data_IF_447534779992
#
_entry.id   IF_447534779992
#
_cell.length_a   1.000
_cell.length_b   1.000
_cell.length_c   1.000
_cell.angle_alpha   90.00
_cell.angle_beta   90.00
_cell.angle_gamma   90.00
#
_symmetry.space_group_name_H-M   'P 1'
#
loop_
_entity.id
_entity.type
_entity.pdbx_description
1 polymer ?
#
# COMPACT_ATOMS: atom_id res chain seq x y z
N UNK A 1 55.22 4.36 -37.05
CA UNK A 1 54.40 3.98 -35.86
C UNK A 1 53.94 5.29 -35.63
N UNK A 2 52.72 5.97 -35.96
CA UNK A 2 51.71 6.26 -35.56
C UNK A 2 50.54 6.17 -36.47
N UNK A 3 49.70 5.27 -36.28
CA UNK A 3 47.95 5.67 -36.81
C UNK A 3 47.50 6.77 -36.05
N UNK A 4 47.10 8.41 -36.29
CA UNK A 4 46.00 8.56 -36.28
C UNK A 4 44.39 8.95 -36.50
N UNK A 5 44.07 7.58 -35.36
CA UNK A 5 42.42 7.20 -35.52
C UNK A 5 41.67 8.81 -34.92
N UNK A 6 40.65 9.53 -35.91
CA UNK A 6 39.49 10.53 -36.20
C UNK A 6 38.46 9.41 -35.62
N UNK A 7 37.68 9.51 -34.65
CA UNK A 7 36.99 8.91 -34.05
C UNK A 7 35.64 10.30 -34.64
N UNK A 8 34.56 10.12 -35.32
CA UNK A 8 33.21 11.12 -35.94
C UNK A 8 32.26 10.57 -34.63
N UNK A 9 32.10 11.33 -33.96
CA UNK A 9 31.46 11.12 -32.81
C UNK A 9 29.89 11.87 -33.22
N UNK A 10 28.89 11.27 -34.28
CA UNK A 10 27.57 11.35 -34.30
C UNK A 10 26.52 11.77 -32.55
N UNK A 11 26.32 12.80 -32.85
CA UNK A 11 25.85 13.21 -31.92
C UNK A 11 24.24 13.60 -32.54
N UNK A 12 23.09 12.15 -31.87
CA UNK A 12 21.66 12.27 -32.21
C UNK A 12 21.31 13.16 -30.83
N UNK A 13 20.32 14.21 -31.37
CA UNK A 13 19.32 15.14 -31.03
C UNK A 13 18.18 14.49 -30.26
N UNK A 14 17.48 14.25 -29.16
CA UNK A 14 16.59 13.23 -28.74
C UNK A 14 15.32 14.82 -28.74
N UNK A 15 14.62 13.77 -30.01
CA UNK A 15 13.05 14.51 -30.12
C UNK A 15 12.27 13.69 -29.91
N UNK A 16 11.97 13.87 -28.74
CA UNK A 16 10.61 13.78 -27.84
C UNK A 16 9.76 15.01 -26.95
N UNK A 17 9.26 15.85 -27.35
CA UNK A 17 8.51 16.83 -26.21
C UNK A 17 7.02 16.09 -26.67
N UNK A 18 6.92 15.47 -25.95
CA UNK A 18 4.96 15.20 -25.93
C UNK A 18 4.53 16.49 -25.64
N UNK A 19 3.62 16.36 -26.13
CA UNK A 19 2.29 17.35 -26.35
C UNK A 19 1.47 17.15 -24.80
N UNK A 20 1.71 18.74 -23.92
CA UNK A 20 1.07 18.82 -23.00
C UNK A 20 -0.79 18.71 -22.87
N UNK A 21 -1.14 18.70 -24.15
CA UNK A 21 -2.48 18.21 -24.57
C UNK A 21 -2.95 16.34 -24.19
N UNK A 22 -1.63 15.66 -24.28
CA UNK A 22 -2.03 14.18 -24.81
C UNK A 22 -2.49 13.90 -23.08
N UNK A 23 -1.98 14.32 -22.03
CA UNK A 23 -2.02 13.73 -20.42
C UNK A 23 -3.26 14.00 -19.88
N UNK A 24 -4.19 15.32 -20.38
CA UNK A 24 -5.47 15.42 -19.68
C UNK A 24 -6.27 14.52 -20.38
N UNK A 25 -6.37 14.08 -21.68
CA UNK A 25 -7.34 13.25 -22.12
C UNK A 25 -7.33 12.02 -21.46
N UNK A 26 -5.92 11.72 -20.81
CA UNK A 26 -6.35 9.95 -19.98
C UNK A 26 -6.58 10.35 -18.71
N UNK A 27 -6.58 11.02 -18.50
CA UNK A 27 -7.32 11.49 -16.76
C UNK A 27 -8.40 11.40 -16.90
N UNK A 28 -9.42 11.84 -17.59
CA UNK A 28 -11.09 11.72 -17.69
C UNK A 28 -11.08 10.55 -18.07
N UNK A 29 -10.61 9.16 -18.65
CA UNK A 29 -10.62 7.86 -18.56
C UNK A 29 -10.48 7.37 -17.51
N UNK A 30 -10.31 7.73 -15.97
CA UNK A 30 -9.62 6.63 -14.57
C UNK A 30 -10.93 6.83 -13.70
N UNK A 31 -11.88 7.51 -13.98
CA UNK A 31 -12.62 7.53 -12.96
C UNK A 31 -14.47 6.73 -12.70
N UNK A 32 -14.56 6.55 -13.90
CA UNK A 32 -16.09 5.77 -14.16
C UNK A 32 -16.04 3.87 -14.48
N UNK A 33 -15.04 3.42 -13.62
CA UNK A 33 -14.87 1.64 -13.62
C UNK A 33 -14.28 1.36 -12.43
N UNK A 34 -15.78 1.62 -11.30
CA UNK A 34 -15.30 0.82 -9.92
C UNK A 34 -17.24 0.58 -9.84
N UNK A 35 -17.20 -0.73 -10.40
CA UNK A 35 -18.14 -1.27 -9.64
C UNK A 35 -18.68 -2.73 -10.06
N UNK A 36 -18.24 -3.43 -9.10
CA UNK A 36 -18.86 -4.94 -9.18
C UNK A 36 -18.28 -6.14 -10.04
N UNK A 37 -17.18 -6.61 -9.45
CA UNK A 37 -16.77 -8.29 -9.34
C UNK A 37 -16.60 -8.69 -8.49
N UNK A 38 -17.65 -9.13 -7.76
CA UNK A 38 -17.60 -10.15 -7.14
C UNK A 38 -17.86 -11.15 -7.83
N UNK A 39 -16.65 -11.60 -8.01
CA UNK A 39 -16.39 -13.13 -8.46
C UNK A 39 -16.25 -14.35 -7.55
N UNK A 40 -17.70 -14.66 -7.11
CA UNK A 40 -17.39 -16.33 -6.31
C UNK A 40 -16.50 -17.07 -7.52
N UNK A 41 -14.96 -17.09 -6.96
CA UNK A 41 -14.61 -18.23 -7.81
C UNK A 41 -14.48 -19.52 -6.98
N UNK A 42 -15.95 -20.45 -7.18
CA UNK A 42 -16.16 -21.39 -6.78
C UNK A 42 -14.86 -22.15 -7.85
N UNK A 43 -14.09 -23.24 -6.34
CA UNK A 43 -13.18 -23.49 -6.80
C UNK A 43 -13.51 -25.01 -7.35
N UNK A 44 -14.11 -25.26 -8.44
CA UNK A 44 -14.48 -26.12 -8.82
C UNK A 44 -12.80 -27.10 -9.08
N UNK A 45 -12.58 -27.77 -8.48
CA UNK A 45 -11.43 -28.98 -7.77
C UNK A 45 -12.24 -30.15 -8.96
N UNK A 46 -12.50 -30.30 -10.28
CA UNK A 46 -12.45 -31.22 -10.74
C UNK A 46 -11.25 -31.83 -10.79
N UNK A 47 -11.71 -33.03 -9.95
CA UNK A 47 -10.34 -34.32 -10.16
C UNK A 47 -10.42 -34.89 -11.13
N UNK A 48 -9.58 -34.66 -12.19
CA UNK A 48 -9.43 -35.59 -13.49
C UNK A 48 -9.12 -36.56 -12.69
N UNK A 49 -9.37 -37.90 -12.38
CA UNK A 49 -9.30 -39.05 -12.19
C UNK A 49 -8.82 -39.15 -13.39
N UNK A 50 -7.70 -39.93 -13.28
CA UNK A 50 -6.59 -40.77 -14.26
C UNK A 50 -7.35 -42.10 -14.21
N UNK A 51 -8.32 -42.20 -15.16
CA UNK A 51 -9.09 -43.26 -15.08
C UNK A 51 -8.02 -44.18 -16.17
N UNK A 52 -7.07 -44.95 -15.24
CA UNK A 52 -6.95 -46.24 -15.18
C UNK A 52 -7.40 -47.12 -16.02
N UNK A 53 -6.41 -47.09 -18.15
CA UNK A 53 -7.62 -48.10 -18.73
C UNK A 53 -6.89 -49.26 -17.91
N UNK A 54 -8.60 -50.08 -17.57
CA UNK A 54 -8.70 -51.49 -16.87
C UNK A 54 -8.11 -52.07 -18.27
N UNK A 55 -6.62 -53.07 -17.88
CA UNK A 55 -5.76 -53.94 -18.26
C UNK A 55 -7.13 -54.86 -18.35
N UNK A 56 -7.51 -54.82 -19.64
CA UNK A 56 -8.29 -56.19 -20.17
C UNK A 56 -7.03 -57.15 -20.01
N UNK A 57 -7.24 -57.89 -19.42
CA UNK A 57 -6.85 -59.61 -18.90
C UNK A 57 -6.92 -60.48 -20.04
N UNK A 58 -6.28 -59.86 -21.15
CA UNK A 58 -5.54 -61.11 -22.79
C UNK A 58 -5.62 -61.96 -21.87
N UNK A 59 -6.98 -63.16 -21.69
CA UNK A 59 -7.06 -64.52 -21.53
C UNK A 59 -5.84 -65.41 -23.05
N UNK A 60 -4.81 -65.60 -22.66
CA UNK A 60 -3.69 -66.43 -23.91
C UNK A 60 -4.26 -67.48 -23.66
N UNK A 61 -5.34 -68.03 -24.29
CA UNK A 61 -5.91 -69.43 -24.63
C UNK A 61 -4.78 -69.86 -25.22
N UNK A 62 -4.43 -70.62 -24.86
CA UNK A 62 -2.88 -71.85 -25.09
C UNK A 62 -3.75 -72.35 -26.25
N UNK A 63 -3.71 -72.68 -27.35
CA UNK A 63 -4.37 -73.63 -28.28
C UNK A 63 -3.62 -74.44 -28.34
N UNK A 64 -3.78 -75.73 -27.75
CA UNK A 64 -3.06 -77.29 -28.02
C UNK A 64 -3.49 -77.71 -29.63
N UNK A 65 -2.39 -77.86 -30.06
CA UNK A 65 -2.18 -78.57 -31.59
C UNK A 65 -2.90 -80.15 -31.08
N UNK A 66 -3.91 -80.51 -31.37
CA UNK A 66 -4.80 -81.23 -32.26
C UNK A 66 -3.59 -81.65 -33.27
N UNK A 67 -3.03 -82.24 -33.35
CA UNK A 67 -2.46 -83.32 -35.13
C UNK A 67 -3.76 -84.04 -35.57
N UNK A 68 -4.39 -83.53 -36.38
CA UNK A 68 -5.90 -83.57 -37.16
C UNK A 68 -4.75 -83.78 -38.55
N UNK A 69 -4.43 -85.34 -38.26
CA UNK A 69 -4.53 -86.16 -39.88
C UNK A 69 -5.27 -85.62 -41.21
N UNK A 70 -4.32 -85.33 -41.82
CA UNK A 70 -5.43 -84.45 -43.07
C UNK A 70 -5.67 -85.56 -43.83
N UNK A 71 -6.82 -85.11 -43.73
CA UNK A 71 -7.84 -86.11 -44.79
C UNK A 71 -8.11 -85.39 -46.10
N UNK A 72 -7.64 -85.96 -47.30
CA UNK A 72 -7.31 -85.07 -48.58
C UNK A 72 -9.50 -84.92 -48.92
N UNK A 73 -9.87 -84.12 -48.33
CA UNK A 73 -11.36 -83.79 -48.23
C UNK A 73 -11.53 -83.18 -49.82
N UNK A 74 -11.78 -83.53 -51.01
CA UNK A 74 -12.45 -83.12 -51.75
C UNK A 74 -13.35 -81.89 -51.39
N UNK A 75 -12.70 -81.11 -51.87
CA UNK A 75 -14.29 -79.37 -50.82
C UNK A 75 -14.71 -79.60 -52.19
N UNK A 76 -15.90 -79.70 -52.17
CA UNK A 76 -17.49 -79.79 -52.86
C UNK A 76 -17.68 -78.04 -52.66
N UNK A 77 -17.50 -77.31 -53.23
CA UNK A 77 -18.22 -75.62 -53.16
C UNK A 77 -18.74 -75.21 -54.12
N UNK A 78 -20.45 -74.59 -53.79
CA UNK A 78 -20.99 -74.34 -55.08
C UNK A 78 -20.67 -73.88 -56.55
N UNK A 79 -20.85 -75.04 -57.20
CA UNK A 79 -20.04 -74.41 -58.19
C UNK A 79 -20.68 -73.28 -59.45
N UNK A 80 -21.59 -72.98 -58.27
CA UNK A 80 -21.94 -71.54 -59.33
C UNK A 80 -21.47 -70.16 -58.77
N UNK A 81 -20.58 -70.30 -57.56
CA UNK A 81 -19.59 -69.21 -57.30
C UNK A 81 -17.89 -68.64 -58.10
N UNK A 82 -18.08 -69.61 -58.92
CA UNK A 82 -16.39 -69.97 -59.04
C UNK A 82 -16.43 -70.30 -60.26
N UNK A 83 -15.31 -69.03 -61.11
CA UNK A 83 -15.14 -69.09 -62.65
C UNK A 83 -14.14 -69.90 -62.87
N UNK A 84 -14.28 -71.24 -63.39
CA UNK A 84 -12.71 -71.74 -63.96
C UNK A 84 -12.37 -71.05 -65.20
N UNK A 85 -10.99 -70.47 -65.20
CA UNK A 85 -10.50 -70.19 -66.71
C UNK A 85 -10.63 -71.33 -67.59
N UNK A 86 -10.09 -70.77 -68.90
CA UNK A 86 -9.90 -71.66 -70.02
C UNK A 86 -8.86 -71.85 -69.99
N UNK A 87 -8.71 -73.01 -70.73
CA UNK A 87 -7.15 -73.13 -71.50
C UNK A 87 -6.60 -72.36 -72.54
N UNK A 88 -7.32 -71.60 -73.08
CA UNK A 88 -7.10 -69.87 -73.45
C UNK A 88 -6.52 -69.17 -72.88
N UNK A 89 -6.67 -69.16 -71.02
CA UNK A 89 -6.10 -68.24 -70.63
C UNK A 89 -4.87 -68.67 -69.66
N UNK A 90 -4.24 -70.22 -70.44
CA UNK A 90 -3.50 -70.36 -69.36
C UNK A 90 -2.03 -69.70 -69.72
N UNK A 91 -1.21 -69.14 -68.36
CA UNK A 91 0.27 -68.63 -68.84
C UNK A 91 0.85 -70.06 -69.08
N UNK A 92 1.84 -69.77 -69.55
CA UNK A 92 2.77 -70.76 -69.91
C UNK A 92 4.31 -70.30 -69.30
N UNK A 93 4.52 -70.31 -67.99
CA UNK A 93 5.76 -69.94 -67.05
C UNK A 93 6.96 -71.03 -67.21
N UNK A 94 8.12 -70.70 -67.54
CA UNK A 94 9.61 -71.44 -67.00
C UNK A 94 9.53 -72.40 -66.10
N UNK A 95 8.77 -71.74 -65.04
CA UNK A 95 8.92 -72.17 -63.81
C UNK A 95 7.64 -72.15 -62.77
N UNK A 96 7.83 -73.22 -61.76
CA UNK A 96 6.22 -72.99 -61.49
C UNK A 96 5.90 -72.08 -60.06
N UNK A 97 4.63 -71.32 -60.38
CA UNK A 97 4.53 -70.19 -59.96
C UNK A 97 4.24 -70.36 -58.54
N UNK A 98 4.37 -71.46 -57.88
CA UNK A 98 4.31 -71.74 -56.48
C UNK A 98 5.48 -71.92 -55.72
N UNK A 99 6.46 -72.90 -56.28
CA UNK A 99 7.55 -73.22 -55.53
C UNK A 99 9.25 -72.65 -56.60
N UNK A 100 8.28 -71.78 -57.49
CA UNK A 100 9.59 -71.78 -58.53
C UNK A 100 10.79 -72.57 -58.79
N UNK A 101 10.47 -73.94 -59.06
CA UNK A 101 10.98 -74.95 -59.70
C UNK A 101 10.89 -74.70 -61.07
N UNK A 102 12.12 -75.02 -62.32
CA UNK A 102 12.30 -75.13 -63.76
C UNK A 102 11.36 -76.14 -64.50
N UNK A 103 10.40 -75.89 -64.75
CA UNK A 103 10.04 -77.15 -65.77
C UNK A 103 11.04 -77.25 -66.88
N UNK A 104 11.15 -78.52 -66.82
CA UNK A 104 12.73 -79.23 -68.03
C UNK A 104 12.03 -80.56 -68.53
N UNK A 105 13.14 -81.17 -69.44
CA UNK A 105 12.91 -82.36 -69.72
C UNK A 105 12.81 -83.41 -69.05
N UNK A 106 13.81 -83.58 -67.92
CA UNK A 106 13.60 -84.69 -67.34
C UNK A 106 12.56 -84.44 -65.97
N UNK A 107 11.47 -83.84 -65.51
CA UNK A 107 11.18 -84.51 -64.38
C UNK A 107 9.83 -83.32 -63.79
N UNK A 108 9.61 -82.36 -65.06
CA UNK A 108 8.25 -82.11 -63.93
C UNK A 108 7.24 -81.53 -64.89
N UNK A 109 6.03 -82.60 -65.75
CA UNK A 109 4.68 -81.75 -66.38
C UNK A 109 4.34 -80.97 -66.13
N UNK A 110 4.34 -80.02 -66.80
CA UNK A 110 3.66 -78.19 -67.07
C UNK A 110 2.21 -78.94 -66.21
N UNK A 111 1.53 -78.40 -65.26
CA UNK A 111 -0.14 -78.35 -64.79
C UNK A 111 -0.43 -76.70 -64.54
N UNK A 112 -1.60 -76.64 -64.77
CA UNK A 112 -2.38 -75.51 -64.78
C UNK A 112 -3.14 -75.31 -63.89
N UNK A 113 -3.51 -74.38 -63.23
CA UNK A 113 -4.63 -73.78 -61.94
C UNK A 113 -5.29 -73.53 -62.57
N UNK A 114 -6.62 -74.14 -62.37
CA UNK A 114 -7.83 -73.61 -63.47
C UNK A 114 -8.27 -72.41 -62.32
N UNK A 115 -8.05 -72.20 -61.37
CA UNK A 115 -8.57 -71.17 -60.92
C UNK A 115 -7.73 -69.70 -60.84
N UNK A 116 -6.29 -69.62 -61.37
CA UNK A 116 -5.52 -68.62 -61.85
C UNK A 116 -4.62 -68.61 -63.13
N UNK A 117 -4.77 -69.51 -63.70
CA UNK A 117 -4.31 -70.02 -65.26
C UNK A 117 -2.63 -70.26 -64.90
N UNK A 118 -2.11 -70.02 -64.21
CA UNK A 118 -0.91 -69.90 -63.49
C UNK A 118 -0.33 -71.13 -63.85
N UNK A 119 1.07 -71.82 -64.58
CA UNK A 119 1.43 -72.81 -64.58
C UNK A 119 2.47 -73.03 -63.03
N UNK A 120 2.07 -74.79 -62.56
CA UNK A 120 2.45 -74.93 -61.29
C UNK A 120 3.14 -76.55 -61.63
N UNK A 121 3.90 -77.02 -60.98
CA UNK A 121 4.57 -78.51 -60.63
C UNK A 121 3.09 -79.74 -60.37
N UNK A 122 3.34 -80.86 -59.75
CA UNK A 122 2.53 -81.78 -59.93
C UNK A 122 2.04 -81.55 -58.54
N UNK A 123 3.20 -81.21 -57.24
CA UNK A 123 3.61 -81.33 -56.24
C UNK A 123 2.39 -80.33 -55.36
N UNK A 124 2.12 -78.87 -56.10
CA UNK A 124 1.92 -77.69 -55.94
C UNK A 124 0.51 -77.43 -56.15
N UNK A 125 -0.12 -78.50 -57.22
CA UNK A 125 -1.17 -78.92 -57.47
C UNK A 125 -1.93 -80.11 -57.68
N UNK A 126 -1.65 -80.87 -56.52
CA UNK A 126 -1.88 -81.91 -55.83
C UNK A 126 -3.49 -81.91 -55.72
N UNK A 127 -4.12 -80.88 -55.75
CA UNK A 127 -5.30 -81.02 -55.33
C UNK A 127 -6.53 -80.22 -56.06
N UNK A 128 -7.54 -80.93 -55.79
CA UNK A 128 -9.12 -79.96 -56.88
C UNK A 128 -10.20 -79.39 -56.33
N UNK A 129 -10.52 -78.69 -56.71
CA UNK A 129 -12.10 -78.41 -56.72
C UNK A 129 -12.82 -78.25 -57.74
N UNK A 130 -14.40 -78.96 -58.03
CA UNK A 130 -15.32 -79.46 -58.36
C UNK A 130 -14.36 -79.75 -59.32
N UNK A 131 -13.58 -80.98 -59.29
CA UNK A 131 -12.70 -82.18 -60.39
C UNK A 131 -11.57 -81.03 -61.12
N UNK A 132 -11.31 -79.90 -61.10
CA UNK A 132 -10.49 -79.02 -61.71
C UNK A 132 -9.26 -78.74 -61.23
N UNK A 133 -8.42 -78.95 -61.54
CA UNK A 133 -6.68 -78.85 -61.06
C UNK A 133 -6.32 -77.62 -60.20
N UNK A 134 -6.24 -77.57 -59.32
CA UNK A 134 -5.88 -76.17 -58.34
C UNK A 134 -4.51 -76.06 -57.85
N UNK A 135 -3.75 -74.96 -57.98
CA UNK A 135 -2.75 -74.51 -57.05
C UNK A 135 -2.90 -75.02 -55.20
N UNK A 136 -1.99 -74.74 -54.81
CA UNK A 136 -2.36 -75.04 -53.21
C UNK A 136 -2.37 -73.60 -52.79
N UNK A 137 -2.04 -72.47 -53.37
CA UNK A 137 -2.36 -71.06 -52.94
C UNK A 137 -4.02 -70.92 -53.21
N UNK A 138 -4.21 -71.32 -54.37
CA UNK A 138 -5.80 -71.18 -54.66
C UNK A 138 -7.04 -72.07 -53.83
N UNK A 139 -6.20 -73.10 -53.71
CA UNK A 139 -7.26 -73.89 -52.75
C UNK A 139 -7.37 -73.77 -51.53
N UNK A 140 -6.18 -72.83 -50.58
CA UNK A 140 -5.90 -72.87 -49.10
C UNK A 140 -7.17 -71.21 -49.27
N UNK A 141 -6.92 -70.24 -50.25
CA UNK A 141 -7.01 -69.19 -50.35
C UNK A 141 -9.21 -69.74 -50.21
N UNK A 142 -9.36 -70.71 -50.87
CA UNK A 142 -11.18 -71.10 -50.91
C UNK A 142 -11.31 -71.93 -49.89
N UNK A 143 -10.31 -72.70 -49.30
CA UNK A 143 -10.64 -73.51 -47.87
C UNK A 143 -11.14 -72.27 -46.43
N UNK A 144 -10.68 -70.76 -46.84
CA UNK A 144 -10.47 -69.69 -46.00
C UNK A 144 -11.30 -68.97 -46.23
N UNK A 145 -12.56 -69.02 -46.74
CA UNK A 145 -13.33 -67.93 -47.60
C UNK A 145 -13.79 -66.98 -46.06
N UNK A 146 -14.42 -67.84 -45.27
CA UNK A 146 -14.96 -67.77 -44.06
C UNK A 146 -13.77 -66.59 -43.14
N UNK A 147 -12.28 -66.95 -43.44
CA UNK A 147 -11.45 -66.48 -42.65
C UNK A 147 -11.08 -65.32 -43.31
N UNK A 148 -11.08 -65.31 -45.01
CA UNK A 148 -10.77 -63.63 -46.15
C UNK A 148 -11.85 -62.83 -45.76
N UNK A 149 -13.66 -63.21 -45.29
CA UNK A 149 -14.46 -62.34 -45.01
C UNK A 149 -13.83 -61.73 -43.21
N UNK A 150 -13.77 -62.26 -42.37
CA UNK A 150 -13.18 -61.70 -41.12
C UNK A 150 -12.00 -60.58 -41.27
N UNK A 151 -10.96 -61.22 -42.37
CA UNK A 151 -10.12 -60.24 -42.53
C UNK A 151 -10.33 -59.39 -42.99
N UNK A 152 -10.99 -59.28 -44.20
CA UNK A 152 -11.45 -58.07 -44.96
C UNK A 152 -12.73 -56.70 -43.90
N UNK A 153 -13.04 -57.42 -42.89
CA UNK A 153 -14.03 -56.82 -41.73
C UNK A 153 -13.40 -56.21 -41.05
N UNK A 154 -12.10 -57.18 -39.96
CA UNK A 154 -11.13 -56.54 -39.30
C UNK A 154 -10.58 -55.29 -39.97
N UNK A 155 -9.92 -55.52 -41.73
CA UNK A 155 -9.20 -54.33 -42.23
C UNK A 155 -10.29 -53.15 -42.22
N UNK A 156 -11.25 -53.16 -42.66
CA UNK A 156 -12.00 -52.11 -42.49
C UNK A 156 -12.70 -51.65 -41.48
N UNK A 157 -12.78 -51.97 -40.03
CA UNK A 157 -12.80 -51.99 -39.03
C UNK A 157 -11.61 -50.68 -38.60
N UNK A 158 -9.94 -51.45 -38.52
CA UNK A 158 -8.82 -50.54 -38.49
C UNK A 158 -8.89 -49.29 -39.57
N UNK A 159 -9.36 -49.53 -40.91
CA UNK A 159 -9.52 -48.25 -41.25
C UNK A 159 -10.35 -46.75 -40.94
N UNK A 160 -11.49 -47.52 -40.22
CA UNK A 160 -12.19 -46.69 -39.74
C UNK A 160 -11.68 -46.02 -38.25
N UNK A 161 -11.26 -46.89 -37.60
CA UNK A 161 -10.50 -46.24 -36.20
C UNK A 161 -9.53 -45.43 -36.84
N UNK A 162 -8.58 -45.56 -37.74
CA UNK A 162 -7.39 -45.01 -38.08
C UNK A 162 -8.00 -43.26 -38.36
N UNK A 163 -9.01 -43.23 -39.80
CA UNK A 163 -9.82 -42.51 -39.87
C UNK A 163 -10.10 -41.26 -38.62
N UNK A 164 -11.16 -41.75 -38.02
CA UNK A 164 -11.86 -41.24 -36.41
C UNK A 164 -10.54 -40.43 -35.92
N UNK A 165 -9.06 -41.21 -35.62
CA UNK A 165 -8.06 -40.81 -34.99
C UNK A 165 -7.24 -39.61 -35.91
N UNK A 166 -6.84 -39.55 -37.03
CA UNK A 166 -7.03 -38.96 -37.84
C UNK A 166 -7.57 -37.44 -37.29
N UNK A 167 -9.18 -37.75 -37.16
CA UNK A 167 -10.08 -36.33 -37.40
C UNK A 167 -9.95 -35.78 -36.09
N UNK A 168 -9.42 -36.81 -35.12
CA UNK A 168 -9.63 -36.28 -33.68
C UNK A 168 -7.83 -35.43 -33.51
N UNK A 169 -6.77 -36.16 -34.15
CA UNK A 169 -5.65 -35.37 -34.57
C UNK A 169 -5.98 -33.71 -34.50
N UNK A 170 -6.31 -33.99 -35.92
CA UNK A 170 -7.17 -32.84 -36.54
C UNK A 170 -7.43 -31.27 -35.60
N UNK A 171 -8.58 -32.11 -35.26
CA UNK A 171 -9.37 -31.33 -33.98
C UNK A 171 -8.36 -30.97 -32.74
N UNK A 172 -7.86 -31.71 -31.81
CA UNK A 172 -6.77 -31.60 -30.80
C UNK A 172 -6.05 -30.28 -31.48
N UNK A 173 -5.02 -30.26 -32.99
CA UNK A 173 -4.67 -29.74 -33.46
C UNK A 173 -4.89 -28.04 -33.35
N UNK A 174 -6.06 -27.73 -33.95
CA UNK A 174 -6.54 -26.81 -33.78
C UNK A 174 -7.38 -26.44 -32.52
N UNK A 175 -7.22 -26.85 -31.26
CA UNK A 175 -7.83 -26.59 -30.27
C UNK A 175 -6.13 -25.95 -29.49
N UNK A 176 -5.31 -26.55 -29.71
CA UNK A 176 -3.80 -26.38 -29.30
C UNK A 176 -3.29 -24.94 -29.53
N UNK A 177 -3.20 -24.71 -31.35
CA UNK A 177 -3.35 -23.74 -32.36
C UNK A 177 -4.08 -22.40 -31.24
N UNK A 178 -5.60 -22.46 -30.97
CA UNK A 178 -6.24 -21.57 -30.41
C UNK A 178 -5.62 -21.10 -29.18
N UNK A 179 -5.45 -22.37 -28.14
CA UNK A 179 -4.83 -22.01 -26.85
C UNK A 179 -3.74 -21.58 -26.99
N UNK A 180 -2.40 -21.75 -28.03
CA UNK A 180 -1.34 -20.88 -28.29
C UNK A 180 -1.50 -19.52 -28.39
N UNK A 181 -2.48 -18.99 -29.12
CA UNK A 181 -2.93 -17.47 -29.16
C UNK A 181 -3.57 -17.15 -28.04
N UNK A 182 -4.55 -17.75 -27.67
CA UNK A 182 -4.83 -16.99 -26.39
C UNK A 182 -3.72 -16.88 -25.12
N UNK A 183 -2.45 -17.96 -25.35
CA UNK A 183 -1.59 -17.52 -24.05
C UNK A 183 -0.46 -16.83 -24.89
N UNK A 184 -0.83 -16.47 -26.04
CA UNK A 184 -0.19 -15.19 -26.45
C UNK A 184 -0.32 -13.67 -25.92
N UNK A 185 -2.33 -13.58 -26.29
CA UNK A 185 -2.67 -11.94 -25.87
C UNK A 185 -2.46 -11.92 -24.57
N UNK A 186 -2.78 -12.95 -23.48
CA UNK A 186 -2.42 -12.46 -21.81
C UNK A 186 -1.22 -12.44 -21.72
N UNK A 187 -0.31 -12.59 -22.37
CA UNK A 187 1.21 -12.14 -22.21
C UNK A 187 1.66 -10.80 -22.49
N UNK A 188 1.07 -10.70 -23.67
CA UNK A 188 0.81 -9.40 -24.47
C UNK A 188 0.07 -8.48 -23.47
N UNK A 189 -0.95 -8.94 -23.38
CA UNK A 189 -2.04 -7.91 -22.27
C UNK A 189 -0.61 -7.50 -20.53
N UNK A 190 0.10 -9.00 -19.76
CA UNK A 190 0.38 -8.91 -19.08
C UNK A 190 1.22 -8.02 -19.16
N UNK A 191 2.11 -7.66 -19.90
CA UNK A 191 3.01 -6.68 -20.30
C UNK A 191 2.75 -5.08 -20.58
N UNK A 192 1.33 -5.11 -21.10
CA UNK A 192 0.59 -3.61 -21.06
C UNK A 192 0.53 -3.67 -19.57
N UNK A 193 -0.12 -4.09 -18.70
CA UNK A 193 -0.37 -3.96 -17.50
C UNK A 193 0.85 -3.72 -16.45
N UNK A 194 1.88 -4.13 -16.43
CA UNK A 194 3.20 -3.89 -16.00
C UNK A 194 3.83 -2.66 -16.39
N UNK A 195 3.51 -2.24 -17.84
CA UNK A 195 4.16 -1.24 -18.22
C UNK A 195 3.37 0.16 -17.54
N UNK A 196 1.89 0.19 -17.82
CA UNK A 196 0.77 0.90 -16.75
C UNK A 196 1.39 1.68 -15.33
N UNK A 197 1.25 0.15 -14.58
CA UNK A 197 2.10 -0.26 -13.13
C UNK A 197 3.13 1.07 -13.10
N UNK A 198 4.66 0.88 -14.02
CA UNK A 198 5.76 1.25 -14.03
C UNK A 198 5.07 2.83 -14.31
N UNK A 199 4.16 3.37 -15.18
CA UNK A 199 4.18 4.70 -15.32
C UNK A 199 3.43 5.17 -14.06
N UNK A 200 2.61 4.78 -13.66
CA UNK A 200 1.58 4.75 -12.36
C UNK A 200 2.76 5.16 -11.06
N UNK A 201 3.57 4.48 -11.01
CA UNK A 201 4.79 4.47 -10.12
C UNK A 201 5.80 5.76 -10.02
N UNK A 202 5.74 5.58 -11.21
CA UNK A 202 6.60 6.94 -11.94
C UNK A 202 5.85 8.48 -11.37
N UNK A 203 4.60 8.34 -11.54
CA UNK A 203 3.67 9.44 -11.26
C UNK A 203 3.55 9.67 -9.56
N UNK A 204 3.67 8.45 -9.07
CA UNK A 204 3.55 8.79 -7.69
C UNK A 204 4.86 8.96 -6.97
N UNK A 205 6.16 8.78 -7.55
CA UNK A 205 7.28 8.97 -6.84
C UNK A 205 7.18 10.82 -7.56
N UNK A 206 7.13 11.21 -8.31
CA UNK A 206 7.33 13.03 -8.31
C UNK A 206 6.07 13.50 -7.95
N UNK A 207 5.03 13.27 -7.71
CA UNK A 207 4.18 13.81 -6.71
C UNK A 207 4.36 13.82 -5.31
N UNK A 208 5.41 12.76 -4.66
CA UNK A 208 5.94 12.54 -3.09
C UNK A 208 7.25 13.51 -3.27
N UNK A 209 7.63 13.46 -4.54
CA UNK A 209 8.73 14.53 -4.53
C UNK A 209 8.95 16.03 -5.01
N UNK A 210 7.61 16.33 -5.36
CA UNK A 210 6.67 18.09 -5.07
C UNK A 210 5.94 17.71 -3.11
N UNK A 211 5.69 17.10 -2.78
CA UNK A 211 5.20 16.89 -1.44
C UNK A 211 6.58 17.62 -0.65
N UNK A 212 7.65 16.35 -0.72
CA UNK A 212 8.54 17.18 0.10
C UNK A 212 9.07 18.12 -0.10
N UNK A 213 9.36 18.69 -1.16
CA UNK A 213 9.64 20.26 -1.64
C UNK A 213 8.56 21.26 -1.30
N UNK A 214 7.85 21.09 -1.06
CA UNK A 214 6.54 21.71 -0.34
C UNK A 214 6.56 21.91 1.09
N UNK A 215 6.62 20.67 2.08
CA UNK A 215 7.09 20.72 2.70
C UNK A 215 8.79 21.29 4.05
N UNK A 216 9.76 21.17 2.70
CA UNK A 216 10.78 21.97 3.56
C UNK A 216 10.65 23.26 2.76
N UNK A 217 9.62 23.76 2.36
CA UNK A 217 9.30 24.92 1.92
C UNK A 217 8.64 25.58 3.39
N UNK A 218 7.89 24.91 3.70
CA UNK A 218 7.15 25.32 5.17
C UNK A 218 7.68 25.14 6.10
N UNK A 219 8.72 24.36 6.44
CA UNK A 219 9.86 23.88 7.50
C UNK A 219 10.25 24.98 7.92
N UNK A 220 11.14 25.76 6.37
CA UNK A 220 12.01 27.03 6.50
C UNK A 220 11.41 28.47 6.96
N UNK A 221 10.08 28.51 6.28
CA UNK A 221 8.59 29.51 6.76
C UNK A 221 8.43 29.81 8.34
N UNK A 222 8.42 28.30 8.68
CA UNK A 222 8.14 28.16 10.77
C UNK A 222 9.66 28.40 10.92
N UNK A 223 10.59 28.20 10.98
CA UNK A 223 12.23 28.47 11.42
C UNK A 223 12.29 30.20 11.45
N UNK A 224 11.72 30.79 10.36
CA UNK A 224 11.84 31.98 10.23
C UNK A 224 11.08 32.69 10.95
N UNK A 225 9.42 32.35 11.04
CA UNK A 225 8.88 33.25 12.01
C UNK A 225 9.27 32.53 13.75
N UNK A 226 9.96 31.52 13.76
CA UNK A 226 10.18 31.21 15.19
C UNK A 226 11.58 32.31 15.49
N UNK A 227 12.16 32.59 14.37
CA UNK A 227 13.03 33.47 14.60
C UNK A 227 12.54 34.73 15.09
N UNK A 228 11.64 34.88 14.35
CA UNK A 228 11.19 36.75 14.34
C UNK A 228 10.56 36.63 15.40
N UNK A 229 9.74 35.59 16.47
CA UNK A 229 9.43 35.51 17.81
C UNK A 229 10.12 35.92 18.70
N UNK A 230 11.42 35.14 18.43
CA UNK A 230 12.24 35.05 19.36
C UNK A 230 13.10 36.30 19.71
N UNK A 231 13.38 36.99 18.91
CA UNK A 231 13.46 38.55 18.02
C UNK A 231 12.70 39.77 19.05
N UNK A 232 11.15 39.68 18.85
CA UNK A 232 10.12 40.09 19.53
C UNK A 232 9.96 40.14 21.26
N UNK A 233 10.10 38.83 21.15
CA UNK A 233 10.33 38.38 22.84
C UNK A 233 11.56 39.15 24.14
N UNK A 234 12.85 39.17 23.02
CA UNK A 234 13.68 39.87 23.58
C UNK A 234 13.78 40.94 23.39
N UNK A 235 12.92 42.12 22.84
CA UNK A 235 12.62 43.62 22.24
C UNK A 235 11.95 43.51 23.27
N UNK A 236 10.69 42.90 23.70
CA UNK A 236 9.25 42.74 25.01
C UNK A 236 10.45 42.44 26.19
N UNK A 237 10.98 41.90 26.37
CA UNK A 237 11.49 41.79 27.45
C UNK A 237 12.76 42.96 28.29
N UNK A 238 13.15 43.66 26.84
CA UNK A 238 14.01 45.01 26.91
C UNK A 238 13.37 45.80 27.53
N UNK A 239 12.36 46.13 26.62
CA UNK A 239 11.08 47.15 27.74
C UNK A 239 10.67 47.23 28.72
N UNK A 240 10.19 45.68 29.07
CA UNK A 240 10.11 45.59 30.27
C UNK A 240 11.13 46.16 31.41
N UNK A 241 12.23 45.60 31.29
CA UNK A 241 13.61 46.27 31.93
C UNK A 241 13.31 48.06 32.17
N UNK A 242 13.53 48.53 30.64
CA UNK A 242 12.96 49.90 30.70
C UNK A 242 12.17 50.24 31.69
N UNK A 243 10.94 49.89 31.54
CA UNK A 243 9.92 50.21 32.59
C UNK A 243 10.18 50.28 33.82
N UNK A 244 10.90 49.75 34.53
CA UNK A 244 11.46 48.66 35.61
C UNK A 244 12.22 49.94 36.20
N UNK A 245 13.09 49.75 35.21
CA UNK A 245 14.17 51.04 35.56
C UNK A 245 12.83 52.61 35.81
N UNK A 246 12.04 53.12 34.78
CA UNK A 246 11.23 54.61 34.69
C UNK A 246 10.64 54.10 36.23
N UNK A 247 10.18 52.78 36.61
CA UNK A 247 9.55 52.89 37.78
C UNK A 247 10.25 53.05 39.25
N UNK A 248 11.44 52.67 38.80
CA UNK A 248 12.35 53.08 40.13
C UNK A 248 12.84 54.42 40.43
N UNK A 249 13.06 55.19 39.15
CA UNK A 249 13.37 56.36 39.30
C UNK A 249 12.55 57.35 39.65
N UNK A 250 11.20 56.67 39.22
CA UNK A 250 10.04 57.37 39.42
C UNK A 250 9.78 57.42 41.58
N UNK A 251 10.19 56.33 41.71
CA UNK A 251 10.21 56.12 43.01
C UNK A 251 11.57 57.17 43.71
N UNK A 252 12.36 57.40 43.16
CA UNK A 252 13.51 57.86 43.89
C UNK A 252 12.75 59.75 44.16
N UNK A 253 12.60 59.96 42.91
CA UNK A 253 12.15 61.24 42.71
C UNK A 253 10.74 61.69 43.79
N UNK A 254 10.19 60.70 43.66
CA UNK A 254 8.94 60.98 45.02
C UNK A 254 9.17 60.56 46.12
N UNK A 255 10.06 59.86 46.52
CA UNK A 255 11.26 59.97 47.81
C UNK A 255 11.61 61.49 47.91
N UNK A 256 12.49 61.83 47.10
CA UNK A 256 13.14 63.03 47.31
C UNK A 256 11.95 64.81 47.63
N UNK A 257 11.38 64.24 46.43
CA UNK A 257 10.31 65.28 46.71
C UNK A 257 9.30 65.38 48.06
N UNK A 258 9.67 64.38 49.23
CA UNK A 258 9.00 64.25 50.31
C UNK A 258 9.81 64.71 51.24
N UNK A 259 10.68 64.36 51.15
CA UNK A 259 12.30 65.01 51.99
C UNK A 259 12.48 66.14 51.86
N UNK A 260 12.01 66.74 50.45
CA UNK A 260 12.12 68.19 50.55
C UNK A 260 10.71 69.02 51.55
N UNK A 261 9.68 68.32 50.85
CA UNK A 261 8.51 68.75 51.71
C UNK A 261 8.40 69.03 53.56
N UNK A 262 9.34 67.70 54.36
CA UNK A 262 9.45 67.86 55.25
C UNK A 262 10.41 68.60 55.53
N UNK A 263 11.57 69.30 54.54
CA UNK A 263 12.70 69.79 55.22
C UNK A 263 12.26 71.91 55.15
N UNK A 264 11.18 71.18 54.25
CA UNK A 264 10.31 72.61 53.97
C UNK A 264 9.17 73.01 55.18
N UNK A 265 9.10 71.67 55.74
CA UNK A 265 8.05 71.85 57.03
C UNK A 265 8.73 72.36 58.19
N UNK A 266 9.79 71.94 58.54
CA UNK A 266 10.90 71.94 59.12
C UNK A 266 11.14 73.57 59.26
N UNK A 267 11.69 73.95 58.16
CA UNK A 267 11.85 75.67 57.99
C UNK A 267 11.21 76.29 58.39
N UNK A 268 9.48 76.10 58.04
CA UNK A 268 8.31 76.74 58.56
C UNK A 268 8.31 76.66 60.01
N UNK A 269 8.40 75.66 60.87
CA UNK A 269 8.20 75.59 61.84
C UNK A 269 9.26 76.39 62.92
N UNK A 270 10.64 76.48 62.26
CA UNK A 270 11.14 77.40 62.86
C UNK A 270 11.09 78.55 62.57
N UNK A 271 10.72 79.02 61.56
CA UNK A 271 10.37 80.87 61.28
C UNK A 271 9.08 81.09 62.15
N UNK A 272 8.59 80.09 62.24
CA UNK A 272 7.15 80.34 63.15
C UNK A 272 7.87 80.98 64.43
N UNK A 273 8.80 79.86 65.04
CA UNK A 273 9.45 80.04 66.34
C UNK A 273 10.05 80.82 66.33
N UNK A 274 11.00 81.48 65.87
CA UNK A 274 11.49 82.51 65.46
C UNK A 274 10.76 84.06 65.30
N UNK A 275 9.29 84.14 65.08
CA UNK A 275 8.48 85.05 64.75
C UNK A 275 7.71 85.04 66.58
N UNK A 276 7.59 83.99 66.89
CA UNK A 276 6.74 84.23 68.65
C UNK A 276 8.18 84.38 69.46
N UNK A 277 9.54 84.00 69.47
CA UNK A 277 10.57 84.47 70.00
C UNK A 277 10.47 86.25 69.80
N UNK A 278 10.52 86.93 68.58
CA UNK A 278 10.31 88.33 68.67
C UNK A 278 9.20 88.93 69.31
N UNK A 279 8.21 88.33 68.94
CA UNK A 279 7.06 88.82 69.70
C UNK A 279 7.31 88.90 71.55
N UNK A 280 7.69 88.18 71.33
CA UNK A 280 7.71 87.69 73.46
C UNK A 280 9.01 89.09 73.74
N UNK A 281 10.31 88.83 73.04
CA UNK A 281 11.22 89.91 73.27
C UNK A 281 10.55 91.43 72.97
N UNK A 282 9.69 91.58 71.90
CA UNK A 282 8.94 92.93 71.43
C UNK A 282 7.95 93.25 72.62
N UNK A 283 7.34 92.02 73.67
CA UNK A 283 6.57 92.66 74.63
C UNK A 283 7.84 92.57 75.96
N UNK A 284 8.35 91.91 75.61
CA UNK A 284 9.62 92.28 77.08
C UNK A 284 10.31 93.83 76.59
N UNK A 285 10.21 94.06 76.17
CA UNK A 285 11.20 95.72 75.40
C UNK A 285 10.09 96.45 75.81
N UNK A 286 8.84 96.38 75.43
CA UNK A 286 8.11 97.61 75.21
C UNK A 286 6.88 97.55 77.78
N UNK A 287 7.35 96.44 78.24
CA UNK A 287 7.32 95.94 79.31
C UNK A 287 8.18 96.80 80.32
N UNK A 288 9.71 96.97 80.00
CA UNK A 288 10.69 97.62 80.41
C UNK A 288 11.00 98.94 80.13
N UNK A 289 10.41 99.29 78.85
CA UNK A 289 9.94 100.75 78.64
C UNK A 289 8.39 101.90 79.47
N UNK A 290 7.91 100.63 80.30
CA UNK A 290 6.77 101.57 81.32
C UNK A 290 7.28 102.57 82.33
N UNK A 291 6.61 103.17 82.53
CA UNK A 291 7.35 104.58 83.62
C UNK A 291 7.23 103.79 84.96
N UNK A 292 6.95 102.94 85.43
CA UNK A 292 7.12 102.20 86.65
C UNK A 292 7.93 101.49 86.96
N UNK A 293 8.80 100.77 85.73
CA UNK A 293 9.22 100.32 86.23
C UNK A 293 11.23 101.04 86.49
N UNK A 294 11.25 101.68 86.03
CA UNK A 294 12.27 103.12 86.68
C UNK A 294 11.71 103.48 88.47
N UNK A 295 10.44 103.32 88.68
CA UNK A 295 10.58 103.38 90.00
C UNK A 295 10.78 102.23 91.05
N UNK A 296 10.78 101.04 90.66
CA UNK A 296 10.59 99.54 91.35
C UNK A 296 11.92 99.55 91.67
N UNK A 297 12.77 100.18 90.71
CA UNK A 297 14.36 99.75 90.64
C UNK A 297 15.03 100.30 91.55
N UNK A 298 14.20 101.17 92.23
CA UNK A 298 14.82 102.55 93.44
C UNK A 298 14.10 101.86 94.92
N UNK A 299 13.52 100.76 94.91
CA UNK A 299 12.99 100.45 96.26
C UNK A 299 13.98 98.95 96.34
N UNK A 300 14.34 98.57 97.63
CA UNK A 300 15.23 98.11 98.73
C UNK A 300 14.92 96.99 97.77
N UNK A 301 16.18 95.92 97.34
CA UNK A 301 16.71 93.98 97.21
C UNK A 301 15.83 93.17 98.33
N UNK A 302 15.18 93.42 99.53
CA UNK A 302 15.85 92.80 100.58
C UNK A 302 14.39 92.09 100.82
N UNK A 303 12.93 92.50 100.38
CA UNK A 303 11.79 92.07 100.60
C UNK A 303 11.13 91.38 99.06
N UNK A 304 11.79 90.36 98.25
CA UNK A 304 11.50 89.55 96.93
C UNK A 304 11.48 88.79 97.31
N UNK A 305 11.96 87.27 98.25
CA UNK A 305 12.08 86.15 98.63
C UNK A 305 10.67 85.75 98.95
N UNK A 306 9.57 86.15 98.99
CA UNK A 306 8.81 85.13 99.85
C UNK A 306 7.19 84.98 98.42
N UNK A 307 7.90 85.61 97.35
CA UNK A 307 6.64 85.68 96.21
C UNK A 307 6.70 84.61 95.18
N UNK A 308 7.81 84.00 95.15
CA UNK A 308 8.15 82.61 94.03
C UNK A 308 7.92 81.56 94.46
N UNK A 309 7.11 81.14 95.69
CA UNK A 309 6.76 79.65 96.14
C UNK A 309 5.66 79.98 96.03
N UNK A 310 4.48 80.63 95.52
CA UNK A 310 3.45 80.44 94.91
C UNK A 310 2.56 80.33 93.65
N UNK A 311 3.71 79.90 92.73
CA UNK A 311 3.21 79.44 91.77
C UNK A 311 3.51 78.35 90.69
N UNK A 312 3.82 77.55 91.83
CA UNK A 312 4.27 76.26 91.10
C UNK A 312 3.31 74.89 91.61
N UNK A 313 1.98 75.39 91.87
CA UNK A 313 1.24 74.12 92.69
C UNK A 313 -0.13 74.02 91.63
N UNK A 314 -0.27 74.65 90.81
CA UNK A 314 -1.75 75.08 90.61
C UNK A 314 -2.37 74.47 88.69
N UNK A 315 -1.84 73.58 88.46
CA UNK A 315 -1.70 73.49 86.71
C UNK A 315 -1.74 71.36 86.86
N UNK A 316 -2.29 70.81 87.59
CA UNK A 316 -2.47 69.72 87.22
C UNK A 316 -4.69 69.43 87.49
N UNK A 317 -4.74 68.95 86.19
CA UNK A 317 -5.73 68.81 85.92
C UNK A 317 -7.11 70.12 85.19
N UNK A 318 -6.94 69.21 83.86
CA UNK A 318 -8.23 69.46 83.25
C UNK A 318 -7.81 69.83 82.11
N UNK A 319 -8.44 68.99 80.70
CA UNK A 319 -9.93 68.13 80.42
C UNK A 319 -9.45 66.96 79.33
N UNK A 320 -10.24 65.65 79.38
CA UNK A 320 -10.65 64.68 78.28
C UNK A 320 -11.07 64.93 77.27
N UNK A 321 -11.09 64.77 76.35
CA UNK A 321 -12.36 64.36 75.25
C UNK A 321 -11.96 63.51 74.38
N UNK A 322 -12.56 62.43 74.14
CA UNK A 322 -12.65 61.49 73.29
C UNK A 322 -13.58 61.41 72.49
N UNK A 323 -13.37 61.23 70.93
CA UNK A 323 -14.09 60.80 70.22
C UNK A 323 -13.00 60.28 68.78
N UNK A 324 -13.52 59.13 68.15
CA UNK A 324 -14.51 57.82 67.97
C UNK A 324 -13.44 56.84 66.83
N UNK A 325 -14.07 55.56 67.20
CA UNK A 325 -13.72 54.86 66.01
C UNK A 325 -12.90 54.62 64.50
N UNK A 326 -12.57 53.70 63.90
CA UNK A 326 -13.26 52.53 63.43
C UNK A 326 -12.18 51.38 63.06
N UNK A 327 -12.26 50.45 63.69
CA UNK A 327 -12.21 48.82 63.12
C UNK A 327 -11.50 49.25 61.67
N UNK A 328 -10.43 48.19 61.54
CA UNK A 328 -10.17 46.64 60.63
C UNK A 328 -9.12 46.11 61.19
N UNK A 329 -9.48 44.75 61.53
CA UNK A 329 -8.95 43.54 61.74
C UNK A 329 -8.85 43.00 60.56
N UNK A 330 -7.22 42.39 60.28
CA UNK A 330 -7.02 41.12 59.28
C UNK A 330 -5.56 40.93 59.52
N UNK A 331 -5.25 40.08 60.77
CA UNK A 331 -4.58 38.77 60.66
C UNK A 331 -4.50 38.15 59.21
N UNK A 332 -3.03 38.45 59.13
CA UNK A 332 -2.51 36.85 58.68
C UNK A 332 -1.02 36.56 58.69
N UNK A 333 -1.11 35.29 59.25
CA UNK A 333 -0.60 34.37 60.01
C UNK A 333 1.04 34.57 59.90
N UNK A 334 1.73 34.73 60.94
CA UNK A 334 3.11 34.19 60.89
C UNK A 334 2.97 32.47 60.29
N UNK A 335 3.23 31.76 59.87
CA UNK A 335 3.61 30.45 59.74
C UNK A 335 4.88 30.11 59.14
N UNK A 336 5.86 29.91 60.13
CA UNK A 336 6.92 30.07 59.85
C UNK A 336 7.34 28.31 60.78
N UNK A 337 7.23 27.15 60.10
CA UNK A 337 7.80 26.06 59.40
C UNK A 337 8.29 25.26 58.18
N UNK A 338 9.29 25.07 58.03
CA UNK A 338 9.90 23.74 57.47
C UNK A 338 9.24 23.83 55.85
N UNK A 339 10.43 23.64 54.99
CA UNK A 339 11.20 23.29 54.07
C UNK A 339 12.21 23.60 53.33
N UNK A 340 14.02 24.05 53.76
CA UNK A 340 14.39 22.85 53.46
C UNK A 340 14.23 22.25 52.17
N UNK A 341 15.62 22.53 51.13
CA UNK A 341 16.52 22.34 50.33
C UNK A 341 17.84 22.89 50.15
N UNK A 342 19.06 22.25 50.33
CA UNK A 342 20.37 22.47 50.20
C UNK A 342 21.06 23.30 49.45
N UNK A 343 21.72 24.26 49.56
CA UNK A 343 22.90 24.91 49.27
C UNK A 343 23.94 23.38 49.45
N UNK A 344 24.01 22.88 47.97
CA UNK A 344 24.92 21.82 47.70
C UNK A 344 25.43 22.26 46.75
N UNK A 345 27.04 22.38 47.32
CA UNK A 345 28.32 22.55 46.72
C UNK A 345 28.27 21.78 45.41
N UNK A 346 28.44 21.50 43.99
CA UNK A 346 28.80 20.63 43.33
C UNK A 346 29.86 21.40 41.90
N UNK A 347 31.04 21.70 42.21
CA UNK A 347 31.55 21.30 41.47
C UNK A 347 32.03 20.02 41.24
N UNK A 348 32.26 19.78 39.76
CA UNK A 348 32.53 18.30 39.47
C UNK A 348 31.46 17.94 37.93
N UNK A 349 32.29 17.90 36.49
CA UNK A 349 32.07 16.82 35.31
C UNK A 349 31.15 17.48 34.38
N UNK A 350 31.58 18.25 33.63
CA UNK A 350 31.26 18.03 31.91
C UNK A 350 32.15 16.77 31.69
N UNK A 351 31.26 15.68 31.57
CA UNK A 351 32.12 14.49 30.72
C UNK A 351 30.54 14.73 29.75
N UNK A 352 31.04 14.28 28.70
CA UNK A 352 31.57 13.46 27.56
C UNK A 352 30.29 12.42 28.01
N UNK A 353 29.58 12.76 26.41
CA UNK A 353 28.65 11.33 26.19
C UNK A 353 28.32 11.93 24.89
N UNK A 354 28.95 12.03 23.63
CA UNK A 354 28.53 11.83 22.41
C UNK A 354 28.37 10.22 22.62
N UNK A 355 27.28 10.15 22.28
CA UNK A 355 27.17 8.46 21.62
C UNK A 355 25.90 8.18 22.69
N UNK A 356 24.79 7.39 22.37
CA UNK A 356 23.96 6.64 21.77
C UNK A 356 22.75 6.98 21.64
N UNK A 357 22.44 7.44 20.70
CA UNK A 357 21.12 7.61 19.75
C UNK A 357 20.88 6.10 18.65
N UNK A 358 21.10 5.44 19.00
CA UNK A 358 20.65 3.98 17.98
C UNK A 358 20.40 2.77 19.14
N UNK A 359 19.46 2.94 19.25
CA UNK A 359 18.07 1.81 19.74
C UNK A 359 17.10 2.00 20.70
N UNK A 360 15.89 2.73 19.95
CA UNK A 360 14.89 2.90 20.30
C UNK A 360 13.96 3.52 19.76
N UNK A 361 13.84 2.21 18.41
CA UNK A 361 12.87 2.64 17.45
C UNK A 361 12.12 1.04 16.83
N UNK A 362 11.47 0.59 17.93
CA UNK A 362 11.28 -1.19 17.16
C UNK A 362 10.00 -1.41 17.81
N UNK A 363 9.43 -0.82 18.49
CA UNK A 363 8.28 -1.16 19.55
C UNK A 363 7.03 -0.25 18.97
N UNK A 364 7.08 0.61 18.44
CA UNK A 364 5.89 1.64 18.33
C UNK A 364 5.14 2.11 17.09
N UNK A 365 4.50 0.32 16.43
CA UNK A 365 3.87 0.65 15.12
C UNK A 365 3.03 -0.77 15.23
N UNK A 366 2.39 -1.17 16.14
CA UNK A 366 1.56 -2.07 16.73
C UNK A 366 0.38 -1.42 17.47
N UNK A 367 -0.73 -1.25 16.78
CA UNK A 367 -2.09 -0.89 18.20
C UNK A 367 -2.37 0.77 17.54
N UNK A 368 -2.72 0.97 16.26
CA UNK A 368 -3.25 2.10 15.60
C UNK A 368 -3.95 1.81 14.49
N UNK A 369 -5.03 0.59 14.60
CA UNK A 369 -6.02 0.58 12.92
C UNK A 369 -6.82 -0.29 13.33
N UNK A 370 -7.80 0.40 14.53
CA UNK A 370 -9.21 -0.05 15.22
C UNK A 370 -10.29 1.57 16.17
N UNK A 371 -10.12 2.19 15.38
CA UNK A 371 -11.25 3.48 15.74
C UNK A 371 -11.48 4.86 14.76
N UNK A 372 -11.70 4.16 13.31
CA UNK A 372 -12.36 5.02 12.52
C UNK A 372 -12.93 4.05 12.00
N UNK A 373 -14.54 3.64 12.32
CA UNK A 373 -15.43 2.89 11.56
C UNK A 373 -16.70 2.77 12.46
N UNK A 374 -17.06 4.11 12.83
CA UNK A 374 -18.66 4.72 13.53
C UNK A 374 -18.69 6.12 12.83
N UNK A 375 -19.71 6.47 12.26
CA UNK A 375 -20.74 8.13 12.36
C UNK A 375 -19.86 8.28 11.02
N UNK A 376 -20.86 8.14 9.69
CA UNK A 376 -21.82 9.24 9.03
C UNK A 376 -22.08 8.48 8.50
N UNK A 377 -23.35 7.73 9.23
CA UNK A 377 -24.88 7.51 8.22
C UNK A 377 -25.73 8.39 9.42
N UNK A 378 -26.15 9.75 7.73
CA UNK A 378 -27.25 10.43 8.22
C UNK A 378 -27.24 12.23 7.48
N UNK A 379 -27.43 12.03 6.00
CA UNK A 379 -28.51 12.92 5.22
C UNK A 379 -28.15 12.62 3.77
N UNK A 380 -28.86 12.76 2.68
CA UNK A 380 -30.32 13.18 2.50
C UNK A 380 -30.98 12.60 1.39
N UNK A 381 -32.09 12.15 1.97
CA UNK A 381 -33.28 11.78 1.32
C UNK A 381 -33.99 12.91 0.20
N UNK A 382 -32.99 12.50 -1.34
CA UNK A 382 -34.41 13.85 -2.29
C UNK A 382 -34.82 12.70 -3.23
N UNK A 383 -36.31 13.78 -2.98
CA UNK A 383 -37.62 12.76 -3.23
C UNK A 383 -37.42 12.70 -4.70
N UNK A 384 -37.24 11.49 -5.58
CA UNK A 384 -38.28 11.78 -6.76
C UNK A 384 -39.37 11.08 -7.03
N UNK A 385 -40.40 12.44 -7.27
CA UNK A 385 -41.57 12.24 -7.37
C UNK A 385 -41.65 11.91 -8.76
N UNK A 386 -42.65 10.97 -9.45
CA UNK A 386 -43.53 11.57 -10.42
C UNK A 386 -43.04 11.11 -11.58
N UNK A 387 -43.25 10.14 -12.73
CA UNK A 387 -43.35 9.29 -13.83
C UNK A 387 -43.93 8.36 -14.47
N UNK A 388 -45.60 8.30 -14.28
CA UNK A 388 -46.44 7.35 -14.21
C UNK A 388 -46.66 7.71 -15.86
N UNK A 389 -46.36 6.92 -16.78
CA UNK A 389 -46.41 6.76 -17.88
C UNK A 389 -47.35 5.32 -18.52
N UNK A 390 -48.04 5.05 -19.22
CA UNK A 390 -49.16 4.49 -19.12
C UNK A 390 -48.88 2.97 -20.07
N UNK A 391 -49.19 1.84 -19.85
CA UNK A 391 -49.45 0.93 -20.62
C UNK A 391 -50.25 1.20 -21.86
N UNK A 392 -50.17 0.57 -23.23
CA UNK A 392 -51.24 -0.06 -24.05
C UNK A 392 -50.20 -0.47 -25.12
N UNK A 393 -50.86 -1.30 -25.81
CA UNK A 393 -50.60 -1.91 -27.56
C UNK A 393 -50.15 -3.19 -27.88
N UNK A 394 -50.88 -3.92 -27.56
CA UNK A 394 -51.15 -5.29 -27.81
C UNK A 394 -51.58 -5.13 -30.07
N UNK A 395 -50.76 -6.15 -30.48
CA UNK A 395 -51.37 -6.92 -31.44
C UNK A 395 -51.86 -6.13 -32.84
N UNK A 396 -50.86 -6.75 -33.81
CA UNK A 396 -51.58 -7.43 -34.96
C UNK A 396 -50.33 -7.34 -35.76
N UNK A 397 -51.29 -9.03 -36.54
CA UNK A 397 -50.29 -9.70 -37.93
C UNK A 397 -51.21 -8.87 -39.00
N UNK A 398 -50.41 -8.85 -40.15
CA UNK A 398 -50.96 -9.24 -41.41
C UNK A 398 -48.85 -9.51 -42.12
#
# INVERSE_FOLDING_TARGET
MSFQDQKLVRKTKPSNSLNEGQMKQLQSAFMNESGDENGEYENQQTAINPHEPKRSKTIIQQNQSQDQSMIMDNIKVDSDKITFLSEKDFKFEKNCWVCKILFGKMNDRQHHCRLCSHSVCKICSQKRVNDNRVCDICFLKMKNVKGEKRKKKLLAAMKNFIKNLSTNITKGNEENKKLESKCKNLKDQSKIEEEKRQIELEILKSKLAQIQRSKETQEKKLREHENQLEVKKVDRQRRQDELNDYQTKQKIIVGDIKLQQDAYKSRYDQLNQLYQQKKDLQNQESFLRLPNYERAKRNDPENMCEAIIFLDNNDHRNGINHYNTVSNNNVFQSTSDSNNIDKHNTSQNYNQQKNDKTEYASSYNQGLMDADHEIIQHSSRKKNKGGSGKKTGTCLCD
#
